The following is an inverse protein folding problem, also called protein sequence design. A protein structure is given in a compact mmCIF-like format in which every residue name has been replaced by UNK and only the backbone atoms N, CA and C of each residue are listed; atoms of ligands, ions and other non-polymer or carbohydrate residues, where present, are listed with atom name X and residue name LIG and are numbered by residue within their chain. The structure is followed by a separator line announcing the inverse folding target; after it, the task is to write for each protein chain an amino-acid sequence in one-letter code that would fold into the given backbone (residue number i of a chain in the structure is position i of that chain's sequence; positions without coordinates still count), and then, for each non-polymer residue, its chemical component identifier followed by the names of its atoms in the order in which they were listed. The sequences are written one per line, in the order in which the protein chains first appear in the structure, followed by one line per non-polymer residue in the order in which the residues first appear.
data_IF_667832209046
#
_entry.id   IF_667832209046
#
_cell.length_a   1.000
_cell.length_b   1.000
_cell.length_c   1.000
_cell.angle_alpha   90.00
_cell.angle_beta   90.00
_cell.angle_gamma   90.00
#
_symmetry.space_group_name_H-M   'P 1'
#
loop_
_entity.id
_entity.type
_entity.pdbx_description
1 polymer ?
#
# COMPACT_ATOMS: atom_id res chain seq x y z
N UNK A 1 78.33 1.82 56.23
CA UNK A 1 78.62 2.63 54.88
C UNK A 1 77.15 1.53 54.41
N UNK A 2 76.28 1.90 53.73
CA UNK A 2 75.27 0.81 53.00
C UNK A 2 73.95 0.88 53.79
N UNK A 3 72.79 1.71 53.94
CA UNK A 3 71.53 2.09 53.46
C UNK A 3 70.81 0.45 53.85
N UNK A 4 69.37 1.75 54.35
CA UNK A 4 68.25 0.74 54.60
C UNK A 4 67.22 0.98 53.13
N UNK A 5 66.92 -0.09 53.06
CA UNK A 5 65.75 -0.02 51.61
C UNK A 5 64.65 0.27 52.49
N UNK A 6 63.92 2.41 51.72
CA UNK A 6 62.51 2.61 51.77
C UNK A 6 61.48 1.74 51.17
N UNK A 7 60.88 0.89 51.39
CA UNK A 7 59.70 0.19 51.31
C UNK A 7 58.52 1.16 51.07
N UNK A 8 58.68 1.92 49.62
CA UNK A 8 57.61 2.96 49.20
C UNK A 8 56.27 2.38 48.56
N UNK A 9 55.72 1.99 49.86
CA UNK A 9 54.01 1.65 50.03
C UNK A 9 53.10 2.76 49.22
N UNK A 10 53.24 2.45 47.18
CA UNK A 10 52.08 3.43 47.25
C UNK A 10 50.59 2.97 46.82
N UNK A 11 50.22 3.81 47.59
CA UNK A 11 48.32 3.79 47.62
C UNK A 11 48.21 4.27 46.53
N UNK A 12 47.85 3.69 45.30
CA UNK A 12 47.51 3.58 44.04
C UNK A 12 45.88 3.68 44.16
N UNK A 13 45.45 5.20 44.81
CA UNK A 13 43.79 5.77 44.84
C UNK A 13 43.19 4.68 43.55
N UNK A 14 42.57 4.02 43.17
CA UNK A 14 41.93 3.26 41.94
C UNK A 14 40.31 4.16 42.00
N UNK A 15 40.39 5.21 41.21
CA UNK A 15 39.40 5.97 41.27
C UNK A 15 38.39 4.66 40.37
N UNK A 16 37.93 4.32 41.25
CA UNK A 16 36.35 3.42 41.00
C UNK A 16 35.10 4.81 40.26
N UNK A 17 35.49 4.98 39.02
CA UNK A 17 34.59 6.01 38.75
C UNK A 17 32.86 5.28 38.25
N UNK A 18 32.25 5.42 39.28
CA UNK A 18 30.71 4.99 38.92
C UNK A 18 30.20 5.70 38.14
N UNK A 19 30.17 5.30 37.02
CA UNK A 19 29.50 5.65 36.03
C UNK A 19 27.81 4.91 36.15
N UNK A 20 27.55 5.44 37.23
CA UNK A 20 26.11 5.27 37.03
C UNK A 20 25.42 5.49 35.76
N UNK A 21 25.04 4.31 34.97
CA UNK A 21 24.17 4.50 34.03
C UNK A 21 23.07 4.93 34.56
N UNK A 22 23.06 6.38 34.35
CA UNK A 22 21.22 6.74 34.68
C UNK A 22 20.51 6.16 34.12
N UNK A 23 19.60 5.18 33.67
CA UNK A 23 18.66 4.64 33.24
C UNK A 23 17.62 5.64 32.14
N UNK A 24 17.65 6.35 31.13
CA UNK A 24 17.07 6.93 30.79
C UNK A 24 15.30 6.59 30.59
N UNK A 25 15.24 6.91 31.51
CA UNK A 25 13.64 6.59 31.76
C UNK A 25 12.73 7.32 31.08
N UNK A 26 12.19 6.72 29.62
CA UNK A 26 11.50 6.75 28.65
C UNK A 26 10.24 6.94 29.28
N UNK A 27 9.61 8.48 29.59
CA UNK A 27 8.45 8.42 30.29
C UNK A 27 7.43 9.18 29.87
N UNK A 28 7.71 9.18 27.95
CA UNK A 28 7.06 9.08 26.76
C UNK A 28 5.42 8.53 27.17
N UNK A 29 4.69 9.02 26.77
CA UNK A 29 3.24 8.30 26.28
C UNK A 29 3.08 8.38 24.78
N UNK A 30 3.77 7.60 24.21
CA UNK A 30 3.57 7.36 23.19
C UNK A 30 2.83 7.76 22.40
N UNK A 31 1.15 7.43 22.77
CA UNK A 31 -0.17 7.10 22.37
C UNK A 31 -0.42 8.68 22.20
N UNK A 32 -0.63 9.30 23.30
CA UNK A 32 -0.35 11.17 23.60
C UNK A 32 0.33 11.47 22.66
N UNK A 33 1.47 11.48 22.36
CA UNK A 33 2.43 11.86 21.53
C UNK A 33 2.10 11.87 20.23
N UNK A 34 2.13 10.82 20.04
CA UNK A 34 1.91 9.90 18.06
C UNK A 34 0.39 10.61 17.89
N UNK A 35 -0.53 10.99 18.56
CA UNK A 35 -1.76 11.31 18.19
C UNK A 35 -1.80 12.74 17.62
N UNK A 36 -1.05 13.85 18.00
CA UNK A 36 -0.77 15.07 17.31
C UNK A 36 -0.67 15.42 15.97
N UNK A 37 -0.04 13.68 15.60
CA UNK A 37 0.37 14.14 14.34
C UNK A 37 -0.60 12.96 13.30
N UNK A 38 -1.57 12.51 13.74
CA UNK A 38 -2.64 11.80 13.16
C UNK A 38 -3.16 12.58 12.03
N UNK A 39 -3.31 12.21 11.17
CA UNK A 39 -4.06 12.22 10.17
C UNK A 39 -5.50 12.45 10.16
N UNK A 40 -6.20 13.74 10.04
CA UNK A 40 -7.68 13.69 9.79
C UNK A 40 -8.55 14.42 8.19
N UNK A 41 -9.33 13.97 8.47
CA UNK A 41 -10.12 14.28 6.90
C UNK A 41 -11.38 14.53 7.17
N UNK A 42 -12.23 15.98 6.80
CA UNK A 42 -13.17 16.35 7.11
C UNK A 42 -14.14 15.64 5.91
N UNK A 43 -13.41 15.65 4.34
CA UNK A 43 -13.37 14.88 3.47
C UNK A 43 -12.66 13.45 2.88
N UNK A 44 -12.82 12.93 2.42
CA UNK A 44 -12.27 11.83 2.04
C UNK A 44 -11.08 12.43 0.89
N UNK A 45 -10.03 12.10 1.17
CA UNK A 45 -9.02 12.45 -0.33
C UNK A 45 -10.08 12.01 -1.45
N UNK A 46 -9.57 12.70 -2.72
CA UNK A 46 -9.75 12.58 -4.16
C UNK A 46 -8.61 12.13 -5.26
N UNK A 47 -7.53 12.16 -4.26
CA UNK A 47 -6.40 11.53 -4.88
C UNK A 47 -5.55 10.60 -3.88
N UNK A 48 -4.35 10.21 -4.55
CA UNK A 48 -3.44 9.11 -4.21
C UNK A 48 -2.28 10.08 -3.02
N UNK A 49 -2.61 11.13 -3.34
CA UNK A 49 -1.01 12.14 -2.82
C UNK A 49 -1.35 12.82 -1.18
N UNK A 50 -3.40 12.62 -1.17
CA UNK A 50 -3.63 12.88 0.21
C UNK A 50 -4.30 11.96 0.75
N UNK A 51 -4.28 10.62 0.34
CA UNK A 51 -4.69 9.45 1.16
C UNK A 51 -4.68 8.93 2.64
N UNK A 52 -4.95 8.74 2.88
CA UNK A 52 -4.82 7.55 4.53
C UNK A 52 -3.84 6.20 4.16
N UNK A 53 -2.71 6.05 4.36
CA UNK A 53 -2.02 5.08 4.08
C UNK A 53 -1.88 3.70 4.77
N UNK A 54 -1.76 2.34 4.75
CA UNK A 54 -1.50 1.40 5.93
C UNK A 54 -0.72 0.34 4.79
N UNK A 55 0.39 -0.28 5.56
CA UNK A 55 1.56 -1.22 5.50
C UNK A 55 2.14 -1.51 6.10
N UNK A 56 2.30 -3.46 6.18
CA UNK A 56 3.01 -4.55 7.00
C UNK A 56 4.85 -4.41 6.90
N UNK A 57 5.15 -3.78 6.15
CA UNK A 57 6.22 -4.03 5.06
C UNK A 57 6.56 -4.97 4.07
N UNK A 58 5.42 -5.70 3.62
CA UNK A 58 5.35 -5.95 2.23
C UNK A 58 4.28 -5.86 1.70
N UNK A 59 2.95 -5.86 2.32
CA UNK A 59 1.15 -5.42 1.87
C UNK A 59 1.43 -4.05 1.97
N UNK A 60 0.28 -3.72 1.07
CA UNK A 60 0.29 -1.92 1.76
C UNK A 60 -0.53 -1.38 0.93
N UNK A 61 -1.52 -0.19 1.53
CA UNK A 61 -2.43 0.21 0.64
C UNK A 61 -2.97 1.38 0.93
N UNK A 62 -3.17 2.40 -0.13
CA UNK A 62 -3.53 3.55 0.32
C UNK A 62 -5.18 4.47 -0.26
N UNK A 63 -5.73 4.82 1.18
CA UNK A 63 -7.30 4.83 0.84
C UNK A 63 -7.58 5.99 0.57
N UNK A 64 -8.56 5.96 -0.36
CA UNK A 64 -9.08 7.32 -0.91
C UNK A 64 -10.09 7.10 -1.49
N UNK A 65 -11.18 7.90 -2.22
CA UNK A 65 -12.11 7.70 -2.97
C UNK A 65 -11.67 8.42 -4.13
N UNK A 66 -12.34 7.67 -5.43
CA UNK A 66 -12.42 8.36 -6.94
C UNK A 66 -13.56 8.88 -7.30
N UNK A 67 -13.74 9.30 -8.08
CA UNK A 67 -14.92 10.35 -8.56
C UNK A 67 -16.29 9.60 -8.35
N UNK A 68 -16.08 8.32 -9.14
CA UNK A 68 -17.91 7.56 -8.65
C UNK A 68 -17.51 6.36 -7.25
N UNK A 69 -16.85 6.48 -6.81
CA UNK A 69 -16.88 5.41 -5.52
C UNK A 69 -16.64 6.53 -4.35
N UNK A 70 -17.24 5.43 -3.44
CA UNK A 70 -17.23 5.93 -2.07
C UNK A 70 -16.15 5.73 -1.74
N UNK A 71 -15.37 4.87 -1.27
CA UNK A 71 -13.98 4.51 -0.40
C UNK A 71 -13.78 3.41 -1.90
N UNK A 72 -12.22 3.15 -1.32
CA UNK A 72 -11.63 2.34 -2.27
C UNK A 72 -9.75 2.21 -1.43
N UNK A 73 -9.26 0.64 -1.59
CA UNK A 73 -7.86 0.85 -0.69
C UNK A 73 -6.93 0.21 -2.11
N UNK A 74 -6.41 1.36 -2.70
CA UNK A 74 -5.57 0.56 -4.13
C UNK A 74 -4.23 0.04 -2.90
N UNK A 75 -4.30 -1.61 -3.48
CA UNK A 75 -3.35 -2.55 -3.42
C UNK A 75 -1.80 -2.32 -3.91
N UNK A 76 -1.04 -2.94 -3.11
CA UNK A 76 0.64 -2.81 -3.06
C UNK A 76 1.24 -4.18 -2.51
N UNK A 77 2.06 -4.41 -3.52
CA UNK A 77 3.30 -4.92 -2.82
C UNK A 77 4.28 -4.62 -3.35
N UNK A 78 5.39 -5.06 -2.00
CA UNK A 78 7.10 -4.89 -1.90
C UNK A 78 7.62 -5.86 -3.06
N UNK A 79 6.94 -7.11 -3.06
CA UNK A 79 7.66 -7.91 -3.95
C UNK A 79 7.38 -8.16 -5.34
N UNK A 80 5.93 -7.49 -6.12
CA UNK A 80 5.30 -7.84 -7.10
C UNK A 80 6.20 -6.47 -8.04
N UNK A 81 7.37 -6.97 -8.87
CA UNK A 81 7.94 -6.02 -9.53
C UNK A 81 7.89 -6.60 -11.06
N UNK A 82 7.92 -5.79 -12.17
CA UNK A 82 8.41 -6.56 -13.65
C UNK A 82 9.92 -6.94 -13.30
N UNK A 83 10.54 -7.93 -13.50
CA UNK A 83 11.39 -8.73 -13.78
C UNK A 83 12.08 -8.30 -15.47
N UNK A 84 11.76 -7.31 -15.56
CA UNK A 84 13.05 -7.06 -17.09
C UNK A 84 14.12 -6.08 -16.80
N UNK A 85 15.40 -6.84 -16.94
CA UNK A 85 17.14 -6.39 -16.22
C UNK A 85 16.70 -5.15 -16.33
N UNK A 86 16.51 -3.86 -17.21
CA UNK A 86 16.67 -2.70 -16.79
C UNK A 86 16.11 -1.81 -16.30
N UNK A 87 14.50 -2.02 -15.44
CA UNK A 87 13.29 -1.44 -15.05
C UNK A 87 13.17 -2.47 -14.38
N UNK A 88 13.13 -1.84 -12.63
CA UNK A 88 12.83 -2.84 -11.40
C UNK A 88 11.68 -1.52 -11.25
N UNK A 89 10.23 -1.63 -11.72
CA UNK A 89 9.02 -0.62 -11.43
C UNK A 89 8.08 -1.78 -10.68
N UNK A 90 7.44 -1.47 -9.76
CA UNK A 90 5.99 -2.54 -8.92
C UNK A 90 5.09 -2.20 -9.86
N UNK A 91 4.61 -3.35 -10.38
CA UNK A 91 3.65 -3.84 -11.12
C UNK A 91 2.07 -3.64 -10.17
N UNK A 92 1.33 -3.10 -10.86
CA UNK A 92 -0.45 -2.82 -10.68
C UNK A 92 -1.31 -3.80 -9.75
N UNK A 93 -1.25 -4.20 -9.19
CA UNK A 93 -2.30 -4.87 -8.34
C UNK A 93 -4.14 -4.74 -8.97
N UNK A 94 -4.25 -3.31 -8.40
CA UNK A 94 -5.93 -3.14 -8.46
C UNK A 94 -6.02 -2.60 -6.96
N UNK A 95 -7.48 -2.34 -6.80
CA UNK A 95 -7.68 -1.88 -5.69
C UNK A 95 -9.48 -2.53 -5.29
N UNK A 96 -9.62 -2.59 -3.88
CA UNK A 96 -10.75 -2.97 -3.19
C UNK A 96 -11.59 -1.46 -3.38
N UNK A 97 -12.85 -1.97 -3.87
CA UNK A 97 -13.85 -1.25 -3.79
C UNK A 97 -15.02 -1.21 -2.93
N UNK A 98 -15.61 -0.30 -2.16
CA UNK A 98 -16.44 -0.17 -1.52
C UNK A 98 -17.33 0.42 -2.18
N UNK A 99 -18.12 -0.39 -2.34
CA UNK A 99 -19.79 -0.03 -3.03
C UNK A 99 -20.75 0.12 -1.82
N UNK A 100 -21.66 1.31 -1.88
CA UNK A 100 -22.58 1.77 -0.93
C UNK A 100 -23.92 1.96 -2.00
N UNK A 101 -25.22 1.28 -1.05
CA UNK A 101 -26.26 1.25 -2.23
C UNK A 101 -26.97 3.08 -2.29
N UNK A 102 -26.67 3.78 -1.44
CA UNK A 102 -26.92 4.49 -1.02
C UNK A 102 -26.02 6.01 -1.63
N UNK A 103 -26.16 7.04 -2.24
CA UNK A 103 -25.14 7.55 -2.28
C UNK A 103 -24.61 8.56 -0.93
N UNK A 104 -23.01 8.75 -1.40
CA UNK A 104 -22.25 9.36 -0.25
C UNK A 104 -22.62 10.61 -0.37
N UNK A 105 -23.12 11.41 1.10
CA UNK A 105 -23.58 12.39 1.28
C UNK A 105 -22.26 13.28 2.10
N UNK A 106 -21.80 12.42 2.98
CA UNK A 106 -20.86 12.89 3.74
C UNK A 106 -19.79 12.01 4.11
N UNK A 107 -18.27 12.20 4.41
CA UNK A 107 -17.38 11.02 4.64
C UNK A 107 -16.38 11.72 5.26
N UNK A 108 -15.89 11.01 6.43
CA UNK A 108 -14.78 11.31 7.73
C UNK A 108 -13.52 10.49 7.34
N UNK A 109 -12.63 11.01 7.57
CA UNK A 109 -11.22 9.41 7.60
C UNK A 109 -10.43 9.85 8.81
N UNK A 110 -10.07 9.32 9.33
CA UNK A 110 -9.20 9.00 10.08
C UNK A 110 -7.76 8.41 10.51
N UNK A 111 -6.50 8.64 10.50
CA UNK A 111 -5.23 7.66 10.53
C UNK A 111 -4.74 7.85 11.84
N UNK A 112 -5.05 6.65 12.52
CA UNK A 112 -3.76 6.68 14.15
C UNK A 112 -2.54 6.38 13.81
N UNK A 113 -1.49 7.23 14.04
CA UNK A 113 0.22 6.42 13.69
C UNK A 113 0.35 5.91 14.67
N UNK A 114 -0.81 5.82 16.10
CA UNK A 114 0.00 4.76 17.50
C UNK A 114 -0.54 3.64 16.86
N UNK A 115 -1.96 3.31 16.61
CA UNK A 115 -2.42 2.01 16.21
C UNK A 115 -2.14 1.30 15.07
N UNK A 116 -1.64 2.30 13.77
CA UNK A 116 -1.31 2.16 12.65
C UNK A 116 -2.59 1.20 11.77
N UNK A 117 -3.92 2.33 12.01
CA UNK A 117 -5.28 2.03 11.14
C UNK A 117 -5.45 3.28 11.14
N UNK A 118 -6.60 2.85 10.21
CA UNK A 118 -7.34 3.92 9.07
C UNK A 118 -8.72 3.75 9.41
N UNK A 119 -9.59 4.77 10.02
CA UNK A 119 -10.97 4.37 10.56
C UNK A 119 -11.87 5.90 8.98
N UNK A 120 -12.83 5.54 9.52
CA UNK A 120 -14.09 6.50 8.95
C UNK A 120 -15.35 6.04 8.83
N UNK A 121 -16.36 7.25 8.63
CA UNK A 121 -17.34 7.13 9.02
C UNK A 121 -18.20 7.88 7.52
N UNK A 122 -18.71 7.39 6.82
CA UNK A 122 -19.69 7.38 5.09
C UNK A 122 -20.99 7.54 5.63
N UNK A 123 -21.55 8.66 5.74
CA UNK A 123 -23.10 8.91 5.66
C UNK A 123 -23.38 8.96 3.66
N UNK A 124 -24.86 8.12 3.67
CA UNK A 124 -25.38 8.07 2.60
C UNK A 124 -27.03 8.60 2.78
N UNK A 125 -27.39 8.75 1.76
CA UNK A 125 -29.08 9.18 1.72
C UNK A 125 -30.01 7.46 2.33
N UNK A 126 -29.30 6.57 2.53
CA UNK A 126 -30.09 5.05 3.11
C UNK A 126 -29.21 4.67 4.40
N UNK A 127 -28.20 5.25 5.04
CA UNK A 127 -27.80 5.27 6.37
C UNK A 127 -26.28 5.43 6.50
N UNK A 128 -25.75 4.99 7.60
CA UNK A 128 -24.27 5.35 7.69
C UNK A 128 -23.38 4.21 7.66
N UNK A 129 -22.35 4.01 7.88
CA UNK A 129 -21.17 2.81 7.25
C UNK A 129 -19.64 3.41 7.94
N UNK A 130 -19.65 2.91 9.52
CA UNK A 130 -18.25 2.80 10.16
C UNK A 130 -17.49 1.95 9.86
N UNK A 131 -16.40 2.47 9.49
CA UNK A 131 -15.04 1.26 9.01
C UNK A 131 -13.96 1.34 9.79
N UNK A 132 -13.22 0.71 9.66
CA UNK A 132 -11.89 0.35 10.44
C UNK A 132 -11.36 -0.34 8.78
N UNK A 133 -9.43 -0.41 9.22
CA UNK A 133 -8.66 -0.68 8.43
C UNK A 133 -6.97 -0.64 9.10
N UNK A 134 -6.80 -2.00 8.62
CA UNK A 134 -5.44 -2.62 9.42
C UNK A 134 -5.07 -3.46 8.75
N UNK A 135 -3.35 -3.30 8.77
CA UNK A 135 -2.10 -4.29 7.70
C UNK A 135 -1.71 -4.60 9.31
N UNK A 136 -1.77 -6.04 9.91
CA UNK A 136 -0.98 -6.35 11.19
C UNK A 136 0.41 -6.82 10.18
N UNK A 137 1.29 -6.58 11.39
CA UNK A 137 2.57 -6.87 11.38
C UNK A 137 2.48 -8.53 11.30
N UNK A 138 3.43 -9.31 10.31
CA UNK A 138 3.39 -10.68 10.75
C UNK A 138 2.33 -11.59 10.03
N UNK A 139 1.17 -10.94 8.86
CA UNK A 139 0.34 -11.76 8.99
C UNK A 139 0.47 -10.90 7.16
N UNK A 140 -0.01 -11.54 6.14
CA UNK A 140 0.11 -11.29 4.97
C UNK A 140 -1.66 -10.81 4.53
N UNK A 141 -2.34 -10.16 5.34
CA UNK A 141 -4.12 -9.45 5.16
C UNK A 141 -3.72 -8.25 5.49
N UNK A 142 -4.73 -7.69 4.75
CA UNK A 142 -5.58 -7.18 5.28
C UNK A 142 -6.60 -6.93 6.02
N UNK A 143 -7.10 -5.97 7.19
CA UNK A 143 -8.30 -6.27 7.54
C UNK A 143 -8.90 -5.06 7.00
N UNK A 144 -10.39 -5.17 6.92
CA UNK A 144 -11.61 -3.81 6.78
C UNK A 144 -12.65 -4.74 7.82
N UNK A 145 -12.81 -4.05 8.92
CA UNK A 145 -14.20 -4.04 9.72
C UNK A 145 -14.90 -2.87 9.13
N UNK A 146 -16.48 -2.97 9.40
CA UNK A 146 -17.61 -2.46 9.06
C UNK A 146 -18.74 -2.40 9.85
N UNK A 147 -19.39 -1.48 10.33
CA UNK A 147 -20.78 -1.59 10.62
C UNK A 147 -21.66 -0.71 9.52
N UNK A 148 -22.83 -1.36 9.73
CA UNK A 148 -24.10 -0.49 8.18
C UNK A 148 -25.09 -0.17 9.66
N UNK A 149 -25.74 0.90 9.26
CA UNK A 149 -27.14 0.80 9.74
C UNK A 149 -27.92 1.70 8.60
N UNK A 150 -29.15 1.89 9.20
CA UNK A 150 -30.27 2.51 8.20
C UNK A 150 -31.04 1.17 7.57
N UNK A 151 -31.21 1.44 6.37
CA UNK A 151 -31.52 0.74 4.99
C UNK A 151 -30.21 0.39 4.33
N UNK A 152 -29.20 1.35 4.49
CA UNK A 152 -27.97 1.21 3.67
C UNK A 152 -27.32 -0.66 3.87
N UNK A 153 -26.48 -0.80 2.21
CA UNK A 153 -26.16 -2.47 2.04
C UNK A 153 -24.56 -1.91 1.76
N UNK A 154 -23.97 -2.27 1.98
CA UNK A 154 -22.64 -2.29 2.03
C UNK A 154 -22.40 -3.84 0.73
N UNK A 155 -21.02 -3.49 -0.37
CA UNK A 155 -20.58 -4.56 -1.16
C UNK A 155 -19.29 -4.19 -1.37
N UNK A 156 -18.26 -5.32 -1.91
CA UNK A 156 -16.69 -5.10 -1.96
C UNK A 156 -16.74 -5.45 -3.60
N UNK A 157 -15.91 -4.76 -4.12
CA UNK A 157 -15.59 -5.09 -5.53
C UNK A 157 -14.48 -4.64 -5.77
N UNK A 158 -13.50 -6.08 -5.99
CA UNK A 158 -12.25 -6.24 -6.73
C UNK A 158 -11.84 -5.64 -7.85
N UNK A 159 -11.46 -4.32 -8.44
CA UNK A 159 -10.76 -4.23 -9.01
C UNK A 159 -9.27 -4.71 -9.79
N UNK A 160 -9.22 -5.40 -10.38
CA UNK A 160 -8.01 -5.56 -11.21
C UNK A 160 -7.48 -4.73 -12.29
N UNK A 161 -6.13 -4.35 -11.73
CA UNK A 161 -5.79 -4.08 -12.91
C UNK A 161 -4.71 -4.53 -14.22
N UNK A 162 -4.29 -4.13 -15.16
CA UNK A 162 -3.04 -4.99 -16.06
C UNK A 162 -2.06 -5.47 -15.24
N UNK A 163 -1.05 -6.38 -15.46
CA UNK A 163 -0.10 -6.98 -14.73
C UNK A 163 0.93 -6.31 -15.07
N UNK A 164 1.25 -4.86 -15.18
CA UNK A 164 2.41 -3.82 -15.66
C UNK A 164 2.78 -2.99 -14.42
N UNK A 165 3.88 -2.09 -14.89
CA UNK A 165 3.94 -1.07 -14.00
C UNK A 165 2.94 -0.33 -14.13
N UNK A 166 3.09 0.75 -13.34
CA UNK A 166 1.88 1.70 -13.92
C UNK A 166 2.51 2.80 -14.97
N UNK A 167 3.67 3.43 -15.46
CA UNK A 167 4.57 4.00 -16.33
C UNK A 167 3.95 3.31 -17.78
N UNK A 168 4.35 2.17 -17.57
CA UNK A 168 4.09 1.34 -19.00
C UNK A 168 2.24 1.02 -19.13
N UNK A 169 1.66 1.23 -18.12
CA UNK A 169 0.02 1.36 -18.24
C UNK A 169 -0.13 2.65 -19.20
N UNK A 170 0.11 3.83 -18.19
CA UNK A 170 -0.01 5.21 -18.86
C UNK A 170 0.74 5.12 -20.06
N UNK A 171 1.52 4.60 -20.79
CA UNK A 171 2.06 4.63 -22.46
C UNK A 171 0.78 4.32 -22.81
N UNK A 172 0.72 2.93 -22.39
CA UNK A 172 -0.52 1.49 -23.35
C UNK A 172 -1.58 2.67 -23.34
N UNK A 173 -2.55 2.75 -22.49
CA UNK A 173 -3.48 3.77 -22.00
C UNK A 173 -3.31 4.91 -22.92
N UNK A 174 -2.99 6.02 -22.91
CA UNK A 174 -2.53 6.71 -24.25
C UNK A 174 -2.62 6.78 -25.39
N UNK A 175 -1.79 5.62 -25.77
CA UNK A 175 -1.42 5.35 -26.99
C UNK A 175 -3.16 4.81 -27.65
N UNK A 176 -3.98 3.74 -26.47
CA UNK A 176 -5.22 3.60 -26.77
C UNK A 176 -6.13 4.66 -27.44
N UNK A 177 -6.43 5.57 -26.16
CA UNK A 177 -7.13 6.74 -26.32
C UNK A 177 -7.16 7.44 -27.51
N UNK A 178 -5.95 7.83 -27.89
CA UNK A 178 -5.23 8.50 -28.88
C UNK A 178 -5.59 7.94 -30.46
N UNK A 179 -5.61 6.38 -30.92
CA UNK A 179 -6.32 5.65 -31.46
C UNK A 179 -7.55 5.97 -31.94
N UNK A 180 -8.02 5.94 -30.62
CA UNK A 180 -9.63 5.82 -30.53
C UNK A 180 -10.00 7.52 -30.37
N UNK A 181 -9.34 8.38 -31.35
CA UNK A 181 -9.75 9.77 -30.76
C UNK A 181 -10.63 10.46 -29.92
N UNK A 182 -10.20 10.06 -28.49
CA UNK A 182 -10.81 10.17 -27.37
C UNK A 182 -10.03 11.48 -26.89
N UNK A 183 -11.55 12.98 -26.22
CA UNK A 183 -11.44 13.68 -25.95
C UNK A 183 -9.98 14.05 -25.39
N UNK A 184 -9.15 15.10 -25.69
CA UNK A 184 -7.76 15.02 -24.76
C UNK A 184 -7.80 15.41 -23.03
N UNK A 185 -8.92 15.78 -22.70
CA UNK A 185 -9.10 15.73 -21.52
C UNK A 185 -8.98 14.42 -20.71
N UNK A 186 -9.31 13.32 -21.14
CA UNK A 186 -9.41 12.19 -20.44
C UNK A 186 -7.70 11.46 -20.63
N UNK A 187 -6.58 12.52 -21.44
CA UNK A 187 -5.38 11.97 -21.50
C UNK A 187 -4.90 12.28 -20.29
N UNK A 188 -5.08 13.09 -19.35
CA UNK A 188 -4.88 12.73 -17.82
C UNK A 188 -5.58 12.24 -16.64
N UNK A 189 -4.87 10.94 -16.80
CA UNK A 189 -5.24 9.75 -16.19
C UNK A 189 -4.83 10.04 -14.73
N UNK A 190 -5.81 10.41 -13.99
CA UNK A 190 -5.87 10.70 -12.38
C UNK A 190 -5.85 9.10 -11.54
N UNK A 191 -6.81 8.26 -11.74
CA UNK A 191 -7.34 6.55 -11.29
C UNK A 191 -7.77 5.78 -13.00
N UNK A 192 -6.44 4.68 -12.88
CA UNK A 192 -6.45 3.96 -14.01
C UNK A 192 -8.24 2.97 -13.78
N UNK A 193 -8.72 3.44 -13.11
CA UNK A 193 -9.87 2.54 -12.70
C UNK A 193 -11.56 3.26 -12.95
N UNK A 194 -11.17 4.59 -13.45
CA UNK A 194 -12.16 5.04 -13.49
C UNK A 194 -12.81 4.37 -14.83
N UNK A 195 -14.58 4.41 -15.19
CA UNK A 195 -15.34 3.66 -15.93
C UNK A 195 -15.13 3.96 -17.25
N UNK A 196 -13.95 5.19 -17.61
CA UNK A 196 -14.10 5.52 -19.15
C UNK A 196 -12.84 4.77 -19.85
N UNK A 197 -11.95 4.18 -18.39
CA UNK A 197 -10.59 3.38 -19.62
C UNK A 197 -10.95 1.78 -18.89
N UNK A 198 -12.24 1.15 -18.26
CA UNK A 198 -12.38 0.06 -18.23
C UNK A 198 -12.26 -0.89 -19.53
N UNK A 199 -12.84 -0.41 -20.72
CA UNK A 199 -12.65 -1.03 -21.95
C UNK A 199 -11.44 -1.65 -22.74
N UNK A 200 -10.52 -0.41 -22.05
CA UNK A 200 -9.06 -0.55 -23.07
C UNK A 200 -8.21 -1.09 -21.69
N UNK A 201 -8.52 -1.04 -20.30
CA UNK A 201 -7.86 -1.99 -19.40
C UNK A 201 -8.17 -2.95 -19.76
N UNK A 202 -9.21 -3.83 -20.22
CA UNK A 202 -9.46 -5.26 -20.69
C UNK A 202 -8.80 -5.79 -21.39
N UNK A 203 -8.89 -4.67 -22.90
CA UNK A 203 -7.91 -4.92 -23.69
C UNK A 203 -6.80 -5.38 -23.42
N UNK A 204 -5.97 -4.52 -22.65
CA UNK A 204 -4.86 -4.81 -21.74
C UNK A 204 -4.30 -6.01 -21.25
N UNK A 205 -5.52 -6.58 -20.53
CA UNK A 205 -5.42 -7.76 -19.88
C UNK A 205 -5.10 -9.04 -20.81
N UNK A 206 -6.09 -8.62 -21.97
CA UNK A 206 -6.12 -9.85 -22.97
C UNK A 206 -4.83 -9.82 -23.69
N UNK A 207 -4.51 -9.09 -23.70
CA UNK A 207 -3.07 -9.17 -24.79
C UNK A 207 -2.21 -9.33 -23.90
N UNK A 208 -2.22 -9.69 -23.05
CA UNK A 208 -0.84 -10.04 -22.11
C UNK A 208 -1.45 -11.52 -21.44
N UNK A 209 -2.18 -11.95 -21.74
CA UNK A 209 -3.09 -13.24 -21.22
C UNK A 209 -2.73 -14.67 -22.61
N UNK A 210 -2.72 -13.71 -24.09
CA UNK A 210 -2.38 -14.39 -25.02
C UNK A 210 -0.52 -14.59 -25.19
N UNK A 211 0.28 -13.21 -24.72
CA UNK A 211 1.68 -13.27 -24.65
C UNK A 211 2.58 -14.38 -23.70
N UNK A 212 1.53 -14.11 -22.60
CA UNK A 212 2.24 -15.65 -21.34
C UNK A 212 1.52 -17.17 -21.81
N UNK A 213 0.33 -17.22 -22.95
CA UNK A 213 0.11 -18.73 -23.40
C UNK A 213 1.10 -18.78 -24.02
N UNK A 214 2.29 -18.16 -25.19
CA UNK A 214 2.75 -17.96 -26.17
C UNK A 214 4.02 -18.46 -25.50
N UNK A 215 4.49 -17.91 -24.71
CA UNK A 215 6.48 -17.92 -23.31
C UNK A 215 6.00 -19.42 -22.98
N UNK A 216 4.88 -19.51 -22.00
CA UNK A 216 4.43 -21.14 -21.50
C UNK A 216 4.61 -21.99 -22.81
N UNK A 217 3.96 -21.92 -24.07
CA UNK A 217 4.35 -22.86 -25.20
C UNK A 217 5.79 -23.00 -25.24
N UNK A 218 6.54 -22.14 -25.61
CA UNK A 218 7.51 -21.94 -25.82
C UNK A 218 8.59 -22.41 -24.97
N UNK A 219 8.33 -22.04 -23.64
CA UNK A 219 9.12 -22.80 -22.66
C UNK A 219 8.77 -24.59 -22.77
N UNK A 220 7.49 -24.91 -22.52
CA UNK A 220 7.06 -26.23 -22.89
C UNK A 220 7.81 -27.13 -24.26
N UNK A 221 8.03 -26.16 -25.37
CA UNK A 221 8.47 -26.58 -26.24
C UNK A 221 9.97 -27.43 -26.16
N UNK A 222 11.03 -26.07 -25.61
CA UNK A 222 12.23 -25.75 -25.39
C UNK A 222 12.53 -26.78 -24.39
N UNK A 223 11.51 -27.48 -23.33
CA UNK A 223 11.80 -28.43 -22.15
C UNK A 223 11.67 -29.40 -23.00
N UNK A 224 10.97 -30.06 -23.87
CA UNK A 224 10.27 -31.74 -24.70
C UNK A 224 11.87 -31.27 -25.69
N UNK A 225 12.25 -30.35 -26.19
CA UNK A 225 13.32 -30.11 -27.11
C UNK A 225 14.50 -30.67 -26.08
N UNK A 226 15.13 -30.27 -25.05
CA UNK A 226 15.65 -30.91 -24.27
C UNK A 226 16.02 -31.80 -23.69
N UNK A 227 14.44 -32.77 -23.80
CA UNK A 227 14.37 -34.39 -23.41
C UNK A 227 14.50 -35.25 -24.40
N UNK A 228 14.32 -34.96 -25.30
CA UNK A 228 14.57 -35.55 -26.38
C UNK A 228 16.54 -35.65 -27.19
N UNK A 229 16.76 -34.66 -26.23
CA UNK A 229 18.30 -34.62 -26.42
C UNK A 229 19.32 -35.60 -25.43
N UNK A 230 18.18 -36.16 -24.76
CA UNK A 230 19.17 -37.02 -23.38
C UNK A 230 19.06 -38.37 -23.82
N UNK A 231 18.02 -39.08 -24.78
CA UNK A 231 18.33 -40.34 -25.41
C UNK A 231 18.55 -40.67 -26.26
#
# INVERSE_FOLDING_TARGET
MKTPIKLLLSITAIFLSATALGEIKNDVDMEKFLSKHDFSWDTVPKDRGNSAFLGNGLLGSTIWSAREEALHWDLGRSDAYETIPQVRSRMAIGKLVLKTQGKAIKQQMHQSLFKAEASGIITTEKGQISWRSMMPKGHMVGLIEYTVSGSEKVDFEFKQLPAMSNSKMFAKLRDLLRKDKVPRRLEHIHDFSEPVYEKYLEQLKQNQGHRQADVQHQERQGQIRSSNLCN
#
